data_IF_833786416359
#
_entry.id   IF_833786416359
#
_cell.length_a   1.000
_cell.length_b   1.000
_cell.length_c   1.000
_cell.angle_alpha   90.00
_cell.angle_beta   90.00
_cell.angle_gamma   90.00
#
_symmetry.space_group_name_H-M   'P 1'
#
loop_
_entity.id
_entity.type
_entity.pdbx_description
1 polymer ?
#
# COMPACT_ATOMS: atom_id res chain seq x y z
N UNK A 1 -1.59 -9.68 21.12
CA UNK A 1 -0.71 -8.80 21.22
C UNK A 1 -0.72 -8.01 21.85
N UNK A 2 0.27 -7.72 22.77
CA UNK A 2 0.47 -7.47 24.36
C UNK A 2 -0.13 -5.81 24.47
N UNK A 3 -1.11 -5.12 24.96
CA UNK A 3 -1.60 -3.68 25.07
C UNK A 3 -1.02 -3.28 26.69
N UNK A 4 0.15 -2.47 26.43
CA UNK A 4 0.73 -1.69 28.14
C UNK A 4 0.24 -0.62 28.39
N UNK A 5 -0.86 -0.28 28.87
CA UNK A 5 -1.14 0.94 29.06
C UNK A 5 -0.32 1.76 30.02
N UNK A 6 0.74 1.55 30.55
CA UNK A 6 1.74 2.18 31.59
C UNK A 6 2.88 2.15 30.99
N UNK A 7 3.13 1.54 29.84
CA UNK A 7 4.17 1.62 29.10
C UNK A 7 4.24 3.09 28.36
N UNK A 8 5.34 3.75 28.94
CA UNK A 8 5.68 5.28 28.13
C UNK A 8 7.25 5.22 26.90
N UNK A 9 7.79 3.89 26.59
CA UNK A 9 8.44 3.92 25.79
C UNK A 9 8.41 2.44 24.96
N UNK A 10 8.57 2.39 23.50
CA UNK A 10 8.48 1.53 22.63
C UNK A 10 9.65 1.44 22.03
N UNK A 11 10.89 0.27 22.23
CA UNK A 11 11.85 0.09 21.50
C UNK A 11 11.66 -1.17 20.68
N UNK A 12 12.31 -0.84 19.28
CA UNK A 12 11.61 -2.03 17.92
C UNK A 12 12.94 -2.05 17.34
N UNK A 13 13.31 -2.93 17.72
CA UNK A 13 14.91 -3.40 16.80
C UNK A 13 14.57 -4.02 15.17
N UNK A 14 15.48 -3.94 14.48
CA UNK A 14 15.84 -4.03 13.43
C UNK A 14 14.68 -3.80 12.37
N UNK A 15 14.58 -2.23 13.08
CA UNK A 15 12.76 -1.61 12.69
C UNK A 15 13.02 -1.24 10.65
N UNK A 16 14.58 -1.55 10.06
CA UNK A 16 14.90 -1.84 8.78
C UNK A 16 14.24 -2.72 7.82
N UNK A 17 14.07 -3.75 8.65
CA UNK A 17 13.25 -5.50 8.47
C UNK A 17 11.51 -4.58 7.83
N UNK A 18 11.12 -4.19 9.11
CA UNK A 18 9.64 -4.18 9.22
C UNK A 18 9.07 -3.14 8.06
N UNK A 19 7.60 -2.98 7.95
CA UNK A 19 6.43 -2.67 6.85
C UNK A 19 6.26 -1.30 7.49
N UNK A 20 6.21 -0.60 6.94
CA UNK A 20 5.64 0.86 7.12
C UNK A 20 4.38 0.80 8.56
N UNK A 21 3.80 0.16 7.53
CA UNK A 21 2.37 -0.25 8.46
C UNK A 21 2.36 -1.23 10.28
N UNK A 22 3.09 -1.70 10.02
CA UNK A 22 3.38 -2.82 11.30
C UNK A 22 4.37 -1.77 12.05
N UNK A 23 5.07 -0.89 11.69
CA UNK A 23 6.02 -0.03 13.11
C UNK A 23 5.10 0.65 13.26
N UNK A 24 4.25 1.36 12.38
CA UNK A 24 3.04 2.22 12.92
C UNK A 24 2.16 1.71 14.00
N UNK A 25 1.79 0.36 13.89
CA UNK A 25 0.79 -0.41 15.34
C UNK A 25 1.91 -0.79 16.14
N UNK A 26 3.03 -0.87 15.86
CA UNK A 26 3.66 -1.03 17.55
C UNK A 26 3.66 0.09 18.01
N UNK A 27 4.41 1.31 17.01
CA UNK A 27 4.60 2.51 18.01
C UNK A 27 3.29 3.27 18.40
N UNK A 28 1.78 2.52 18.25
CA UNK A 28 0.40 3.00 18.76
C UNK A 28 0.12 1.85 19.93
N UNK A 29 0.98 1.44 20.75
CA UNK A 29 0.82 0.27 21.38
C UNK A 29 1.71 1.14 23.07
N UNK A 30 2.10 2.67 22.64
CA UNK A 30 2.22 3.01 24.31
C UNK A 30 1.96 4.63 23.95
N UNK A 31 1.46 5.19 25.05
CA UNK A 31 1.22 6.63 24.32
C UNK A 31 -0.52 6.76 24.78
N UNK A 32 -1.17 5.35 25.25
CA UNK A 32 -2.59 5.76 25.91
C UNK A 32 -2.87 6.57 26.79
N UNK A 33 -1.65 7.11 27.89
CA UNK A 33 -2.05 7.77 28.96
C UNK A 33 -1.72 9.21 28.52
N UNK A 34 -1.71 9.76 29.99
CA UNK A 34 -1.14 11.23 30.25
C UNK A 34 0.54 11.86 30.17
N UNK A 35 1.40 10.46 29.98
CA UNK A 35 2.21 10.28 30.31
C UNK A 35 2.77 11.08 28.72
N UNK A 36 4.02 11.52 28.69
CA UNK A 36 5.00 11.75 27.46
C UNK A 36 5.47 10.38 26.62
N UNK A 37 5.14 9.41 25.60
CA UNK A 37 5.84 8.34 25.62
C UNK A 37 6.65 8.43 24.15
N UNK A 38 7.79 7.60 24.08
CA UNK A 38 8.46 7.54 23.16
C UNK A 38 8.68 6.53 22.43
N UNK A 39 9.19 7.02 20.86
CA UNK A 39 9.70 5.51 20.19
C UNK A 39 10.95 5.69 19.50
N UNK A 40 11.72 4.44 20.23
CA UNK A 40 13.27 4.13 19.32
C UNK A 40 12.84 2.99 18.71
N UNK A 41 13.59 3.81 17.44
CA UNK A 41 13.56 3.00 16.28
C UNK A 41 15.26 2.42 15.82
N UNK A 42 16.08 1.08 16.37
CA UNK A 42 17.06 0.62 16.29
C UNK A 42 17.20 0.23 15.44
N UNK A 43 18.08 0.42 14.15
CA UNK A 43 18.27 0.13 12.70
C UNK A 43 20.23 -0.79 12.84
N UNK A 44 20.50 -1.37 11.66
CA UNK A 44 21.51 -2.31 11.34
C UNK A 44 21.86 -0.80 10.14
N UNK A 45 23.18 -0.48 10.08
CA UNK A 45 23.36 0.54 9.09
C UNK A 45 24.18 -0.54 7.89
N UNK A 46 24.35 -0.14 6.95
CA UNK A 46 23.98 0.87 6.22
C UNK A 46 22.24 0.40 5.71
N UNK A 47 22.02 1.55 5.64
CA UNK A 47 20.22 2.12 5.20
C UNK A 47 20.04 1.73 4.07
N UNK A 48 19.09 0.80 3.19
CA UNK A 48 18.99 1.03 2.05
C UNK A 48 18.32 2.64 1.49
N UNK A 49 18.07 2.90 0.23
CA UNK A 49 16.85 4.19 0.10
C UNK A 49 15.07 3.95 0.90
N UNK A 50 14.84 2.56 0.57
CA UNK A 50 13.80 2.14 0.80
C UNK A 50 13.12 2.45 2.52
N UNK A 51 14.59 2.00 3.02
CA UNK A 51 14.30 1.60 4.48
C UNK A 51 14.44 2.81 5.37
N UNK A 52 15.19 3.58 4.75
CA UNK A 52 15.42 5.03 5.54
C UNK A 52 13.99 6.06 5.57
N UNK A 53 13.34 5.67 4.11
CA UNK A 53 12.40 6.49 3.33
C UNK A 53 11.03 6.06 4.71
N UNK A 54 10.68 4.75 4.89
CA UNK A 54 10.03 3.69 5.76
C UNK A 54 10.51 4.30 7.27
N UNK A 55 11.68 4.64 7.47
CA UNK A 55 12.18 4.77 8.93
C UNK A 55 11.93 6.26 9.10
N UNK A 56 11.76 7.16 8.36
CA UNK A 56 11.53 8.72 8.56
C UNK A 56 10.53 8.78 8.44
N UNK A 57 9.65 8.39 7.81
CA UNK A 57 8.04 8.62 7.74
C UNK A 57 7.59 8.20 9.18
N UNK A 58 7.64 7.13 9.87
CA UNK A 58 7.20 7.28 11.19
C UNK A 58 8.07 7.85 11.83
N UNK A 59 8.87 8.58 11.75
CA UNK A 59 9.84 9.88 12.86
C UNK A 59 9.09 10.70 12.26
N UNK A 60 8.39 11.50 11.45
CA UNK A 60 7.96 12.76 11.06
C UNK A 60 6.33 12.80 11.01
N UNK A 61 5.60 11.32 11.05
CA UNK A 61 3.94 11.73 11.45
C UNK A 61 3.58 10.79 12.53
N UNK A 62 2.54 11.16 13.24
CA UNK A 62 2.18 9.88 13.84
C UNK A 62 0.60 10.17 13.47
N UNK A 63 0.61 10.76 12.33
CA UNK A 63 -0.95 10.20 11.57
C UNK A 63 -1.40 8.90 10.78
N UNK A 64 -1.84 8.22 11.14
CA UNK A 64 -2.06 7.18 10.59
C UNK A 64 -2.23 7.43 9.03
N UNK A 65 -3.62 8.27 8.66
CA UNK A 65 -3.81 8.65 7.31
C UNK A 65 -2.45 8.82 6.12
N UNK A 66 -1.49 9.99 7.16
CA UNK A 66 -0.61 10.26 6.29
C UNK A 66 0.51 8.77 6.12
N UNK A 67 0.70 8.25 7.15
CA UNK A 67 1.62 7.25 7.11
C UNK A 67 0.99 5.95 6.00
N UNK A 68 -0.16 6.29 5.76
CA UNK A 68 -1.01 4.89 4.61
C UNK A 68 -0.43 5.45 3.39
N UNK A 69 -0.65 7.10 3.40
CA UNK A 69 -0.19 7.55 1.88
C UNK A 69 0.82 7.31 1.73
N UNK A 70 2.12 7.46 2.29
CA UNK A 70 3.20 7.32 2.16
C UNK A 70 3.67 5.67 1.92
N UNK A 71 2.99 4.53 2.41
CA UNK A 71 2.83 3.75 2.19
C UNK A 71 2.75 2.92 1.17
N UNK A 72 1.70 3.69 0.55
CA UNK A 72 1.31 3.86 -0.70
C UNK A 72 2.12 4.41 -1.77
N UNK A 73 3.09 5.27 -1.26
CA UNK A 73 4.17 5.64 -2.37
C UNK A 73 5.39 5.44 -2.50
N UNK A 74 5.67 4.54 -1.12
CA UNK A 74 6.79 3.61 -1.00
C UNK A 74 6.90 2.59 -1.74
N UNK A 75 5.42 2.20 -1.95
CA UNK A 75 5.28 0.67 -2.53
C UNK A 75 5.20 0.40 -3.57
N UNK A 76 4.71 2.02 -4.15
CA UNK A 76 4.08 2.03 -5.92
C UNK A 76 2.93 1.41 -6.01
N UNK A 77 2.60 1.71 -7.22
CA UNK A 77 1.36 1.08 -7.67
C UNK A 77 1.05 -0.50 -7.77
N UNK A 78 2.21 -1.12 -8.04
CA UNK A 78 2.36 -2.17 -8.44
C UNK A 78 2.17 -3.31 -7.12
N UNK A 79 2.10 -2.76 -6.33
CA UNK A 79 1.71 -3.07 -5.08
C UNK A 79 0.52 -3.63 -4.20
N UNK A 80 -0.37 -2.50 -4.61
CA UNK A 80 -1.73 -2.42 -4.46
C UNK A 80 -2.69 -3.43 -5.57
N UNK A 81 -1.99 -3.76 -6.63
CA UNK A 81 -2.67 -4.86 -7.37
C UNK A 81 -1.55 -6.16 -8.03
N UNK A 82 -1.07 -6.41 -6.69
CA UNK A 82 -0.58 -7.51 -6.94
C UNK A 82 0.75 -8.42 -7.85
N UNK A 83 1.07 -7.25 -7.98
CA UNK A 83 1.90 -7.05 -9.39
C UNK A 83 3.56 -7.26 -8.75
N UNK A 84 3.99 -7.05 -7.31
CA UNK A 84 5.20 -7.33 -6.91
C UNK A 84 5.48 -8.87 -6.97
N UNK A 85 5.09 -9.88 -6.42
CA UNK A 85 4.54 -11.20 -6.05
C UNK A 85 4.21 -12.25 -7.24
N UNK A 86 3.43 -11.11 -8.66
CA UNK A 86 3.43 -12.50 -9.53
C UNK A 86 3.84 -11.65 -10.78
N UNK A 87 4.65 -12.50 -11.21
CA UNK A 87 5.97 -12.01 -12.10
C UNK A 87 4.60 -11.52 -13.47
N UNK A 88 5.12 -9.79 -13.65
CA UNK A 88 4.57 -9.39 -14.65
C UNK A 88 3.29 -9.63 -15.15
N UNK A 89 2.18 -9.21 -14.74
CA UNK A 89 1.31 -8.38 -15.96
C UNK A 89 1.44 -6.47 -15.16
N UNK A 90 2.04 -6.67 -16.71
CA UNK A 90 2.63 -5.14 -16.98
C UNK A 90 1.08 -4.65 -17.49
N UNK A 91 0.16 -4.03 -16.79
CA UNK A 91 -1.09 -3.10 -17.48
C UNK A 91 -0.67 -2.91 -18.85
N UNK A 92 -1.05 -3.34 -20.00
CA UNK A 92 -0.41 -3.22 -21.42
C UNK A 92 -1.23 -1.27 -21.63
N UNK A 93 -2.08 -1.08 -21.06
CA UNK A 93 -3.04 -0.27 -21.47
C UNK A 93 -3.01 1.21 -20.50
N UNK A 94 -2.64 0.84 -19.36
CA UNK A 94 -2.57 2.50 -18.64
C UNK A 94 -1.70 2.44 -17.08
N UNK A 95 -1.39 3.47 -16.98
CA UNK A 95 -0.13 3.96 -15.85
C UNK A 95 -1.37 4.22 -14.93
N UNK A 96 -1.93 3.74 -13.60
CA UNK A 96 -3.11 3.73 -12.72
C UNK A 96 -3.03 5.21 -11.91
N UNK A 97 -1.40 5.69 -11.70
CA UNK A 97 -0.95 6.73 -11.28
C UNK A 97 -1.37 8.47 -12.17
N UNK A 98 -0.58 7.70 -13.15
CA UNK A 98 -0.17 9.26 -13.92
C UNK A 98 -1.95 9.08 -14.79
N UNK A 99 -3.08 8.13 -14.46
CA UNK A 99 -4.38 8.29 -15.27
C UNK A 99 -5.60 8.22 -14.23
N UNK A 100 -5.20 8.46 -13.21
CA UNK A 100 -6.04 8.65 -11.97
C UNK A 100 -7.50 9.51 -12.02
N UNK A 101 -7.09 10.50 -12.73
CA UNK A 101 -8.22 11.26 -13.04
C UNK A 101 -9.26 10.84 -14.10
N UNK A 102 -9.07 10.19 -15.11
CA UNK A 102 -9.44 9.31 -15.94
C UNK A 102 -10.94 8.03 -15.10
N UNK A 103 -10.51 7.43 -13.57
CA UNK A 103 -10.63 6.41 -13.23
C UNK A 103 -12.65 6.80 -13.26
N UNK A 104 -12.80 8.26 -12.75
CA UNK A 104 -14.36 8.02 -12.71
C UNK A 104 -14.92 8.05 -13.87
N UNK A 105 -14.69 8.58 -15.01
CA UNK A 105 -15.03 8.12 -16.58
C UNK A 105 -14.86 6.69 -17.00
N UNK A 106 -13.52 6.33 -16.51
CA UNK A 106 -13.98 4.81 -16.85
C UNK A 106 -14.69 3.35 -16.26
N UNK A 107 -14.99 3.72 -14.93
CA UNK A 107 -16.53 3.65 -14.77
C UNK A 107 -17.63 3.84 -15.02
N UNK A 108 -18.00 4.99 -15.58
CA UNK A 108 -19.37 5.58 -16.20
C UNK A 108 -19.50 4.56 -17.14
N UNK A 109 -17.88 5.00 -17.99
CA UNK A 109 -18.11 3.88 -19.62
C UNK A 109 -18.52 2.51 -19.53
N UNK A 110 -17.76 2.09 -18.18
CA UNK A 110 -18.16 -0.13 -17.61
C UNK A 110 -19.55 0.13 -17.67
N UNK A 111 -20.27 1.15 -16.86
CA UNK A 111 -21.95 0.72 -16.50
C UNK A 111 -22.46 0.73 -17.86
N UNK A 112 -22.33 1.89 -18.71
CA UNK A 112 -22.64 1.95 -19.69
C UNK A 112 -22.73 0.94 -20.87
N UNK A 113 -21.21 0.10 -21.08
CA UNK A 113 -20.84 -0.83 -21.70
C UNK A 113 -21.76 -2.49 -21.08
N UNK A 114 -21.85 -2.40 -19.77
CA UNK A 114 -22.80 -3.52 -18.94
C UNK A 114 -24.36 -3.67 -19.35
N UNK A 115 -24.92 -2.46 -19.43
CA UNK A 115 -26.28 -1.97 -19.81
C UNK A 115 -26.59 -2.40 -21.17
N UNK A 116 -25.92 -1.30 -22.05
CA UNK A 116 -26.23 -1.45 -23.54
C UNK A 116 -25.48 -2.21 -24.74
N UNK A 117 -24.14 -2.98 -24.47
CA UNK A 117 -23.37 -3.33 -24.91
C UNK A 117 -22.57 -4.62 -24.84
N UNK A 118 -23.45 -5.31 -24.31
CA UNK A 118 -22.90 -6.43 -23.61
C UNK A 118 -22.18 -7.98 -23.91
N UNK A 119 -22.65 -7.81 -25.38
CA UNK A 119 -21.81 -8.56 -26.60
C UNK A 119 -20.65 -8.00 -26.62
N UNK A 120 -20.28 -6.57 -26.57
CA UNK A 120 -18.77 -6.40 -26.93
C UNK A 120 -17.69 -6.58 -25.80
N UNK A 121 -18.21 -6.96 -24.44
CA UNK A 121 -17.53 -7.03 -23.56
C UNK A 121 -16.62 -8.69 -23.84
N UNK A 122 -17.05 -9.74 -24.29
CA UNK A 122 -15.94 -10.74 -24.15
C UNK A 122 -15.15 -10.47 -25.41
N UNK A 123 -15.14 -9.78 -26.39
CA UNK A 123 -14.49 -9.22 -27.24
C UNK A 123 -13.46 -8.22 -26.82
N UNK A 124 -13.41 -7.08 -25.88
CA UNK A 124 -12.85 -6.24 -25.70
C UNK A 124 -11.83 -7.22 -24.82
N UNK A 125 -12.62 -7.75 -23.31
CA UNK A 125 -11.61 -9.08 -22.98
C UNK A 125 -10.87 -9.74 -23.75
N UNK A 126 -11.05 -10.37 -24.33
CA UNK A 126 -10.31 -11.37 -25.00
C UNK A 126 -9.01 -10.32 -25.69
N UNK A 127 -9.39 -9.11 -26.24
CA UNK A 127 -8.95 -8.49 -27.38
C UNK A 127 -7.48 -7.64 -26.06
N UNK A 128 -8.19 -7.20 -25.27
CA UNK A 128 -7.38 -6.55 -23.64
C UNK A 128 -6.30 -7.09 -22.76
N UNK A 129 -7.30 -8.00 -22.25
CA UNK A 129 -6.65 -9.13 -21.33
C UNK A 129 -6.19 -10.23 -21.87
N UNK A 130 -6.80 -10.72 -23.18
CA UNK A 130 -6.23 -12.36 -23.55
C UNK A 130 -6.95 -13.29 -22.48
N UNK A 131 -5.77 -14.17 -22.84
CA UNK A 131 -6.39 -15.18 -22.03
C UNK A 131 -6.01 -16.09 -20.72
N UNK A 132 -5.16 -14.62 -20.13
CA UNK A 132 -4.49 -14.76 -18.90
C UNK A 132 -5.28 -14.99 -17.88
N UNK A 133 -5.43 -15.82 -17.23
CA UNK A 133 -6.84 -16.54 -16.38
C UNK A 133 -6.19 -15.53 -14.76
N UNK A 134 -4.62 -14.63 -14.70
CA UNK A 134 -3.83 -13.80 -13.30
C UNK A 134 -4.88 -12.91 -13.36
N UNK A 135 -5.89 -11.82 -14.01
CA UNK A 135 -6.41 -11.23 -13.61
C UNK A 135 -7.55 -11.10 -12.56
N UNK A 136 -7.93 -12.06 -11.88
CA UNK A 136 -8.81 -12.43 -10.79
C UNK A 136 -8.57 -13.00 -9.63
N UNK A 137 -7.33 -14.14 -10.07
CA UNK A 137 -7.61 -14.46 -8.83
C UNK A 137 -6.98 -13.52 -7.34
N UNK A 138 -8.07 -13.06 -6.94
CA UNK A 138 -7.94 -12.60 -5.60
C UNK A 138 -7.87 -13.59 -4.81
N UNK A 139 -7.40 -13.93 -3.62
CA UNK A 139 -7.65 -15.23 -2.75
C UNK A 139 -7.56 -14.16 -1.22
#
# INVERSE_FOLDING_TARGET
GVDVPNATLMVIENAERMGLAQLHQLRGRVGRGSRESGCVLLYRAPLGPLARARLNAIRESNDGFEIARRDLELRGPGELLGTRQTGLARMRVADLIRDADLLPRVQEAAEILLASHRDRIAPLTQRWIGTDERYGRIG
#
